data_IF_381391354549
#
_entry.id   IF_381391354549
#
_cell.length_a   1.000
_cell.length_b   1.000
_cell.length_c   1.000
_cell.angle_alpha   90.00
_cell.angle_beta   90.00
_cell.angle_gamma   90.00
#
_symmetry.space_group_name_H-M   'P 1'
#
loop_
_entity.id
_entity.type
_entity.pdbx_description
1 polymer ?
#
# COMPACT_ATOMS: atom_id res chain seq x y z
N UNK A 1 18.72 25.94 -2.18
CA UNK A 1 17.41 25.31 -1.74
C UNK A 1 18.20 23.97 -1.12
N UNK A 2 17.92 23.32 -0.10
CA UNK A 2 18.09 22.15 0.99
C UNK A 2 17.38 21.01 0.41
N UNK A 3 18.50 19.82 -0.63
CA UNK A 3 17.56 18.76 -0.66
C UNK A 3 16.94 18.11 0.62
N UNK A 4 15.42 17.68 0.29
CA UNK A 4 14.91 16.68 1.07
C UNK A 4 15.52 15.20 0.98
N UNK A 5 15.50 15.20 1.74
CA UNK A 5 16.24 13.20 1.80
C UNK A 5 15.36 12.39 1.90
N UNK A 6 14.44 12.79 2.61
CA UNK A 6 13.59 11.71 3.18
C UNK A 6 12.13 11.59 2.13
N UNK A 7 12.14 12.07 1.60
CA UNK A 7 10.63 12.00 0.13
C UNK A 7 10.04 10.47 -0.12
N UNK A 8 11.10 9.38 0.03
CA UNK A 8 10.36 8.12 0.18
C UNK A 8 9.55 7.80 1.63
N UNK A 9 10.53 8.11 2.67
CA UNK A 9 9.53 8.10 4.11
C UNK A 9 8.59 8.77 4.10
N UNK A 10 8.49 9.91 3.21
CA UNK A 10 7.10 11.15 3.53
C UNK A 10 6.05 10.31 2.45
N UNK A 11 6.11 9.64 1.46
CA UNK A 11 5.72 9.49 0.58
C UNK A 11 4.84 7.89 1.01
N UNK A 12 5.71 7.25 1.81
CA UNK A 12 4.92 5.83 2.55
C UNK A 12 4.01 6.61 3.68
N UNK A 13 4.47 7.73 4.43
CA UNK A 13 3.54 8.09 5.60
C UNK A 13 1.97 8.40 5.08
N UNK A 14 2.10 9.22 4.00
CA UNK A 14 0.91 9.56 3.29
C UNK A 14 0.24 8.62 2.89
N UNK A 15 0.57 7.45 2.18
CA UNK A 15 -0.34 6.17 1.86
C UNK A 15 -0.66 5.89 2.70
N UNK A 16 -0.06 5.22 3.73
CA UNK A 16 -0.26 4.70 4.94
C UNK A 16 -1.51 5.95 5.56
N UNK A 17 -1.12 7.05 6.39
CA UNK A 17 -2.40 8.24 6.24
C UNK A 17 -3.65 7.92 5.54
N UNK A 18 -3.51 7.47 4.33
CA UNK A 18 -4.59 7.22 3.25
C UNK A 18 -5.82 6.53 3.28
N UNK A 19 -5.11 5.24 3.99
CA UNK A 19 -5.49 3.85 4.56
C UNK A 19 -6.17 3.70 5.99
N UNK A 20 -5.40 4.21 6.59
CA UNK A 20 -5.53 4.38 7.82
C UNK A 20 -6.97 3.81 8.65
N UNK A 21 -8.04 4.48 8.08
CA UNK A 21 -9.62 4.31 8.23
C UNK A 21 -9.66 2.63 7.57
N UNK A 22 -9.35 2.34 7.12
CA UNK A 22 -9.24 0.94 6.62
C UNK A 22 -9.06 -0.42 7.57
N UNK A 23 -7.66 -0.26 8.60
CA UNK A 23 -7.11 -0.99 9.18
C UNK A 23 -7.25 -0.44 11.03
N UNK A 24 -9.04 -0.33 11.49
CA UNK A 24 -8.77 0.09 12.86
C UNK A 24 -8.15 -0.45 13.76
N UNK A 25 -7.94 -1.82 13.95
CA UNK A 25 -7.19 -2.98 14.49
C UNK A 25 -5.64 -2.45 14.22
N UNK A 26 -5.17 -1.74 13.08
CA UNK A 26 -3.71 -1.75 13.05
C UNK A 26 -3.13 -2.44 11.90
N UNK A 27 -2.82 -3.59 11.46
CA UNK A 27 -2.24 -3.98 10.44
C UNK A 27 -3.11 -5.26 9.50
N UNK A 28 -4.48 -5.34 10.30
CA UNK A 28 -5.83 -5.91 9.97
C UNK A 28 -7.04 -5.27 8.82
N UNK A 29 -7.10 -5.80 7.49
CA UNK A 29 -8.07 -5.34 6.73
C UNK A 29 -9.13 -6.00 6.35
N UNK A 30 -10.44 -5.75 6.51
CA UNK A 30 -11.47 -6.60 6.10
C UNK A 30 -11.20 -6.92 4.71
N UNK A 31 -11.34 -7.99 4.40
CA UNK A 31 -11.18 -9.22 3.08
C UNK A 31 -11.75 -7.93 1.92
N UNK A 32 -13.69 -7.37 2.32
CA UNK A 32 -14.37 -7.09 1.31
C UNK A 32 -13.42 -5.11 1.36
N UNK A 33 -12.37 -5.00 2.03
CA UNK A 33 -11.92 -3.67 1.92
C UNK A 33 -10.67 -3.61 1.07
N UNK A 34 -10.50 -4.72 0.66
CA UNK A 34 -9.19 -4.76 -0.19
C UNK A 34 -8.94 -4.45 -1.41
N UNK A 35 -10.16 -3.97 -2.14
CA UNK A 35 -9.67 -2.78 -3.24
C UNK A 35 -10.05 -1.58 -3.00
N UNK A 36 -10.12 -1.08 -1.99
CA UNK A 36 -10.41 0.58 -1.22
C UNK A 36 -8.79 0.53 -0.83
N UNK A 37 -8.62 -0.48 0.00
CA UNK A 37 -6.58 -0.45 0.23
C UNK A 37 -6.00 -0.19 -0.58
N UNK A 38 -5.96 -1.15 -1.70
CA UNK A 38 -4.92 -0.77 -2.82
C UNK A 38 -5.11 0.22 -3.52
N UNK A 39 -6.31 0.84 -3.75
CA UNK A 39 -6.15 2.48 -4.67
C UNK A 39 -6.13 3.14 -3.45
N UNK A 40 -5.98 3.37 -2.27
CA UNK A 40 -5.34 4.08 -1.34
C UNK A 40 -4.09 4.18 -1.14
N UNK A 41 -3.46 2.79 -1.21
CA UNK A 41 -2.07 2.94 -0.90
C UNK A 41 -1.04 3.23 -2.13
N UNK A 42 -1.71 2.31 -3.67
CA UNK A 42 -0.64 2.13 -4.87
C UNK A 42 -1.27 3.91 -5.70
N UNK A 43 -0.23 3.91 -5.95
CA UNK A 43 -0.38 5.65 -7.07
C UNK A 43 0.02 5.09 -8.75
N UNK A 44 -0.60 6.04 -9.52
CA UNK A 44 -0.10 6.35 -11.32
C UNK A 44 1.30 6.48 -11.25
N UNK A 45 1.50 4.93 -11.44
CA UNK A 45 2.90 5.14 -12.10
C UNK A 45 3.99 4.08 -10.85
N UNK A 46 3.31 3.57 -9.76
CA UNK A 46 4.16 2.71 -8.80
C UNK A 46 4.54 1.69 -9.93
N UNK A 47 5.62 1.45 -9.25
CA UNK A 47 6.34 -0.51 -9.23
C UNK A 47 5.64 -1.48 -8.49
N UNK A 48 4.79 -1.93 -8.83
CA UNK A 48 4.04 -3.18 -7.72
C UNK A 48 4.47 -4.47 -8.34
N UNK A 49 5.37 -5.32 -7.30
CA UNK A 49 5.56 -6.94 -7.14
C UNK A 49 4.69 -7.50 -6.53
N UNK A 50 3.63 -7.38 -7.53
CA UNK A 50 2.53 -8.78 -7.05
C UNK A 50 3.70 -10.45 -6.85
N UNK A 51 3.35 -11.03 -5.91
CA UNK A 51 3.56 -12.03 -5.24
C UNK A 51 3.00 -13.51 -6.72
N UNK A 52 3.88 -13.71 -7.39
CA UNK A 52 3.41 -14.51 -8.52
C UNK A 52 4.42 -15.49 -8.79
N UNK A 53 4.98 -16.72 -7.94
CA UNK A 53 5.97 -18.00 -8.50
C UNK A 53 5.71 -18.94 -8.82
N UNK A 54 5.92 -20.41 -9.09
CA UNK A 54 5.75 -21.46 -9.73
C UNK A 54 5.20 -22.59 -8.71
N UNK A 55 5.12 -21.98 -7.54
CA UNK A 55 4.54 -22.70 -6.83
C UNK A 55 3.25 -21.93 -5.71
N UNK A 56 3.60 -20.94 -5.48
CA UNK A 56 2.31 -19.45 -4.84
C UNK A 56 2.26 -18.34 -5.46
N UNK A 57 0.71 -18.00 -5.19
CA UNK A 57 0.50 -16.77 -6.32
C UNK A 57 -0.45 -16.13 -5.37
N UNK A 58 -0.50 -14.89 -5.20
CA UNK A 58 -1.49 -14.38 -4.17
C UNK A 58 -2.43 -13.56 -5.42
N UNK A 59 -3.01 -14.69 -5.37
CA UNK A 59 -4.42 -14.79 -6.00
C UNK A 59 -5.84 -14.39 -5.28
N UNK A 60 -5.79 -13.83 -4.00
CA UNK A 60 -6.88 -13.00 -3.58
C UNK A 60 -6.69 -11.50 -3.68
N UNK A 61 -5.40 -11.22 -3.94
CA UNK A 61 -4.77 -9.60 -4.24
C UNK A 61 -4.97 -9.26 -5.67
#
# INVERSE_FOLDING_TARGET
MSRQWDTQAESRRQRLQRAAALAPQGRVVAADDVVALLEAVIEPGDRVCLEGNNQKQADFL
#
